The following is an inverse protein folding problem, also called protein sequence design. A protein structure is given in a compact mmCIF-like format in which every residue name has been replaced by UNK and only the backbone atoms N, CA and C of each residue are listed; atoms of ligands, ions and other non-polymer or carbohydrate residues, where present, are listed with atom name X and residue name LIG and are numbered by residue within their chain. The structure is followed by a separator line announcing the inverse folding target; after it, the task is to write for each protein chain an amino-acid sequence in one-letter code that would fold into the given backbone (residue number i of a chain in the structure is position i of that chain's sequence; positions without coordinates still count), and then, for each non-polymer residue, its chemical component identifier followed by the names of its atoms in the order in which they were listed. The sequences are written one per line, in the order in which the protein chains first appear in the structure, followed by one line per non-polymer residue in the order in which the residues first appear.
data_IF_076362619547
#
_entry.id   IF_076362619547
#
_cell.length_a   1.000
_cell.length_b   1.000
_cell.length_c   1.000
_cell.angle_alpha   90.00
_cell.angle_beta   90.00
_cell.angle_gamma   90.00
#
_symmetry.space_group_name_H-M   'P 1'
#
loop_
_entity.id
_entity.type
_entity.pdbx_description
1 polymer ?
#
# COMPACT_ATOMS: atom_id res chain seq x y z
N UNK A 1 -38.88 -5.59 2.50
CA UNK A 1 -37.80 -6.71 1.87
C UNK A 1 -37.58 -6.09 0.96
N UNK A 2 -36.43 -5.06 1.39
CA UNK A 2 -35.61 -4.63 -0.04
C UNK A 2 -35.09 -5.63 -0.86
N UNK A 3 -35.25 -5.60 -1.89
CA UNK A 3 -34.28 -6.17 -3.15
C UNK A 3 -33.69 -5.70 -3.39
N UNK A 4 -32.47 -5.93 -3.29
CA UNK A 4 -31.64 -5.05 -3.97
C UNK A 4 -31.57 -5.58 -5.44
N UNK A 5 -31.87 -4.67 -6.09
CA UNK A 5 -31.92 -5.18 -7.73
C UNK A 5 -30.81 -5.24 -8.91
N UNK A 6 -29.35 -4.75 -8.04
CA UNK A 6 -28.52 -4.67 -8.71
C UNK A 6 -27.33 -4.22 -7.68
N UNK A 7 -26.18 -4.84 -7.83
CA UNK A 7 -24.69 -4.77 -7.28
C UNK A 7 -24.60 -3.31 -6.81
N UNK A 8 -24.61 -2.14 -7.57
CA UNK A 8 -24.40 -0.48 -7.17
C UNK A 8 -25.33 -0.29 -6.27
N UNK A 9 -26.88 -0.57 -5.81
CA UNK A 9 -27.50 -0.31 -4.68
C UNK A 9 -27.23 -1.05 -3.46
N UNK A 10 -26.78 -2.59 -3.80
CA UNK A 10 -26.15 -3.08 -2.49
C UNK A 10 -24.73 -2.28 -1.99
N UNK A 11 -23.55 -2.11 -2.48
CA UNK A 11 -22.81 -1.49 -2.20
C UNK A 11 -22.73 0.33 -1.84
N UNK A 12 -23.67 1.02 -1.99
CA UNK A 12 -24.33 1.91 -1.22
C UNK A 12 -24.39 1.72 -0.03
N UNK A 13 -24.90 0.49 0.37
CA UNK A 13 -25.70 0.18 2.32
C UNK A 13 -24.33 -0.68 3.15
N UNK A 14 -23.36 -0.54 2.36
CA UNK A 14 -22.24 -2.24 2.96
C UNK A 14 -21.35 -1.08 3.35
N UNK A 15 -21.01 -0.88 4.57
CA UNK A 15 -19.54 -0.48 4.70
C UNK A 15 -18.55 -1.18 4.44
N UNK A 16 -17.91 -1.11 3.48
CA UNK A 16 -16.79 -1.59 2.59
C UNK A 16 -15.21 -1.29 3.57
N UNK A 17 -14.30 -2.21 3.51
CA UNK A 17 -13.32 -2.36 3.55
C UNK A 17 -12.69 -1.12 2.81
N UNK A 18 -11.72 0.11 3.02
CA UNK A 18 -11.71 0.86 2.48
C UNK A 18 -10.43 0.28 1.13
N UNK A 19 -10.08 -1.22 1.18
CA UNK A 19 -9.11 -1.42 0.24
C UNK A 19 -9.63 -3.01 -0.58
N UNK A 20 -11.04 -2.82 -0.33
CA UNK A 20 -11.27 -3.60 -1.41
C UNK A 20 -11.97 -3.14 -2.42
N UNK A 21 -11.16 -3.92 -3.45
CA UNK A 21 -11.42 -3.39 -5.15
C UNK A 21 -12.69 -4.09 -5.45
N UNK A 22 -13.21 -2.88 -6.04
CA UNK A 22 -14.58 -3.30 -6.75
C UNK A 22 -14.60 -2.55 -8.49
N UNK A 23 -13.30 -2.65 -8.64
CA UNK A 23 -12.54 -2.29 -10.35
C UNK A 23 -12.85 -3.37 -10.90
N UNK A 24 -12.52 -5.17 -10.53
CA UNK A 24 -13.02 -6.17 -11.36
C UNK A 24 -14.68 -6.59 -11.06
N UNK A 25 -15.20 -5.66 -10.67
CA UNK A 25 -16.87 -6.43 -10.49
C UNK A 25 -17.27 -5.73 -11.38
N UNK A 26 -18.22 -6.10 -12.15
CA UNK A 26 -19.30 -5.22 -13.17
C UNK A 26 -20.61 -4.74 -12.37
N UNK A 27 -20.86 -3.51 -12.12
CA UNK A 27 -21.74 -3.15 -11.32
C UNK A 27 -23.40 -2.96 -11.77
N UNK A 28 -23.49 -3.58 -13.27
CA UNK A 28 -24.93 -3.80 -13.81
C UNK A 28 -25.37 -5.59 -13.43
N UNK A 29 -24.35 -5.91 -12.84
CA UNK A 29 -24.81 -7.25 -12.55
C UNK A 29 -26.35 -7.34 -11.30
N UNK A 30 -27.57 -8.04 -12.14
CA UNK A 30 -28.39 -8.28 -11.34
C UNK A 30 -28.46 -9.52 -10.61
N UNK A 31 -28.61 -9.46 -8.84
CA UNK A 31 -28.52 -10.07 -8.10
C UNK A 31 -29.89 -11.16 -7.82
N UNK A 32 -29.65 -12.54 -7.63
CA UNK A 32 -30.35 -13.67 -7.21
C UNK A 32 -30.09 -13.97 -5.87
N UNK A 33 -31.16 -14.57 -4.76
CA UNK A 33 -30.80 -15.07 -3.68
C UNK A 33 -30.10 -16.17 -4.01
N UNK A 34 -29.08 -16.44 -2.66
CA UNK A 34 -27.93 -17.05 -2.78
C UNK A 34 -26.68 -16.72 -3.62
N UNK A 35 -26.54 -15.43 -4.48
CA UNK A 35 -25.59 -15.30 -5.36
C UNK A 35 -24.30 -14.93 -3.92
N UNK A 36 -23.31 -15.75 -4.33
CA UNK A 36 -21.66 -15.25 -3.50
C UNK A 36 -21.04 -14.32 -4.69
N UNK A 37 -20.70 -13.03 -3.72
CA UNK A 37 -20.13 -12.19 -4.85
C UNK A 37 -18.83 -12.44 -3.97
N UNK A 38 -17.55 -12.71 -4.48
CA UNK A 38 -16.57 -12.38 -4.48
C UNK A 38 -15.82 -10.86 -4.59
N UNK A 39 -15.27 -10.68 -3.47
CA UNK A 39 -14.43 -8.81 -3.34
C UNK A 39 -13.33 -9.67 -3.38
N UNK A 40 -12.48 -8.99 -4.52
CA UNK A 40 -11.06 -9.13 -4.38
C UNK A 40 -10.55 -8.19 -3.07
N UNK A 41 -9.79 -8.24 -2.45
CA UNK A 41 -9.16 -7.57 -1.89
C UNK A 41 -8.04 -6.94 -2.49
N UNK A 42 -7.50 -5.55 -2.84
CA UNK A 42 -6.52 -4.65 -3.14
C UNK A 42 -5.65 -5.56 -2.29
N UNK A 43 -4.72 -6.31 -2.57
CA UNK A 43 -3.53 -6.74 -1.75
C UNK A 43 -2.60 -5.65 -2.92
N UNK A 44 -2.69 -4.42 -3.10
CA UNK A 44 -1.89 -3.55 -3.47
C UNK A 44 -0.50 -3.62 -2.78
N UNK A 45 0.53 -3.72 -3.35
CA UNK A 45 1.65 -3.32 -2.59
C UNK A 45 1.73 -2.21 -1.79
N UNK A 46 1.61 -2.17 -0.84
CA UNK A 46 1.48 -0.52 -0.01
C UNK A 46 3.29 -0.32 0.53
N UNK A 47 4.07 -1.17 -0.16
CA UNK A 47 5.24 -1.55 0.13
C UNK A 47 5.64 -0.01 -1.17
N UNK A 48 6.74 0.62 0.03
CA UNK A 48 7.44 2.01 -0.44
C UNK A 48 8.24 1.52 -1.29
N UNK A 49 8.20 2.12 -2.37
CA UNK A 49 9.60 2.09 -3.29
C UNK A 49 10.89 2.72 -2.71
N UNK A 50 11.74 2.37 -2.27
CA UNK A 50 12.96 3.27 -1.55
C UNK A 50 13.97 3.99 -2.66
N UNK A 51 13.90 3.01 -3.81
CA UNK A 51 13.96 4.15 -5.39
C UNK A 51 13.51 4.74 -5.88
N UNK A 52 11.71 4.84 -6.02
CA UNK A 52 11.36 6.29 -6.27
C UNK A 52 10.59 6.70 -5.96
N UNK A 53 10.15 6.26 -4.15
CA UNK A 53 9.42 6.85 -3.49
C UNK A 53 10.13 7.93 -3.34
N UNK A 54 8.67 9.47 -3.25
CA UNK A 54 8.85 10.66 -2.91
C UNK A 54 9.36 10.86 -1.28
N UNK A 55 9.65 12.29 -0.75
CA UNK A 55 9.90 12.23 0.45
C UNK A 55 8.56 12.27 1.46
N UNK A 56 7.79 12.77 1.33
CA UNK A 56 6.17 12.26 1.72
C UNK A 56 5.87 11.05 2.00
N UNK A 57 5.98 10.32 0.98
CA UNK A 57 5.90 8.51 1.04
C UNK A 57 6.90 7.93 2.41
N UNK A 58 8.05 8.43 2.07
CA UNK A 58 9.25 8.05 2.47
C UNK A 58 8.47 8.26 4.29
N UNK A 59 8.33 9.34 4.43
CA UNK A 59 7.54 9.93 5.72
C UNK A 59 6.46 9.28 6.27
N UNK A 60 5.82 8.47 5.87
CA UNK A 60 4.61 7.89 5.81
C UNK A 60 5.18 6.03 6.60
N UNK A 61 6.80 5.84 6.51
CA UNK A 61 7.00 4.68 7.52
C UNK A 61 7.43 4.97 8.39
N UNK A 62 7.10 3.74 9.65
CA UNK A 62 7.47 4.06 10.93
C UNK A 62 8.41 4.37 11.50
N UNK A 63 8.73 5.81 12.20
CA UNK A 63 10.12 6.07 12.70
C UNK A 63 10.82 6.78 11.26
N UNK A 64 10.68 6.98 9.84
CA UNK A 64 10.99 8.02 9.52
C UNK A 64 10.17 8.84 9.20
N UNK A 65 11.59 10.06 9.50
CA UNK A 65 10.91 11.68 10.01
C UNK A 65 11.82 12.71 8.22
N UNK A 66 11.38 13.36 8.09
CA UNK A 66 12.31 14.31 6.75
C UNK A 66 13.55 14.22 6.91
N UNK A 67 14.12 14.12 8.27
CA UNK A 67 16.05 13.84 7.90
C UNK A 67 16.48 12.68 7.44
N UNK A 68 15.75 11.29 8.15
CA UNK A 68 15.43 10.05 7.17
C UNK A 68 15.44 9.90 5.75
N UNK A 69 14.16 10.52 5.61
CA UNK A 69 13.68 10.52 4.32
C UNK A 69 14.46 11.26 3.30
N UNK A 70 15.17 12.40 3.43
CA UNK A 70 16.28 13.36 2.97
C UNK A 70 17.07 12.74 2.80
N UNK A 71 17.70 11.75 4.09
CA UNK A 71 19.02 10.50 4.16
C UNK A 71 18.81 9.37 2.88
N UNK A 72 17.71 8.89 2.78
CA UNK A 72 17.27 7.94 1.48
C UNK A 72 17.13 8.45 0.42
N UNK A 73 16.78 9.32 -0.24
CA UNK A 73 16.86 10.37 -0.96
C UNK A 73 18.06 10.74 -1.79
N UNK A 74 18.73 11.31 -0.41
CA UNK A 74 20.54 11.47 -0.76
C UNK A 74 21.63 10.50 -0.88
N UNK A 75 21.05 9.16 -0.54
CA UNK A 75 22.34 7.68 -0.86
C UNK A 75 21.77 7.50 -1.64
N UNK A 76 20.61 7.73 -2.37
CA UNK A 76 20.26 6.94 -3.68
C UNK A 76 20.54 7.91 -5.12
N UNK A 77 20.45 9.01 -4.82
CA UNK A 77 21.47 10.16 -5.35
C UNK A 77 22.76 10.69 -5.61
N UNK A 78 23.54 9.67 -4.82
CA UNK A 78 24.95 9.97 -4.69
C UNK A 78 25.68 8.51 -4.54
N UNK A 79 25.07 7.68 -4.00
CA UNK A 79 25.76 5.89 -4.08
C UNK A 79 25.16 5.32 -5.43
N UNK A 80 23.58 5.59 -5.74
CA UNK A 80 22.88 4.81 -6.72
C UNK A 80 21.81 4.13 -6.26
N UNK A 81 21.05 3.47 -6.83
CA UNK A 81 19.59 2.73 -6.68
C UNK A 81 20.44 1.71 -5.66
N UNK A 82 19.25 1.62 -4.44
CA UNK A 82 19.47 0.41 -3.49
C UNK A 82 19.29 -1.03 -4.72
N UNK A 83 20.14 -1.98 -4.63
CA UNK A 83 20.02 -3.27 -5.50
C UNK A 83 19.39 -4.10 -4.37
N UNK A 84 19.53 -4.00 -3.05
CA UNK A 84 18.97 -4.94 -2.10
C UNK A 84 18.34 -3.88 -0.52
N UNK A 85 17.19 -4.64 -0.10
CA UNK A 85 16.82 -4.06 1.22
C UNK A 85 17.32 -3.47 2.11
N UNK A 86 18.41 -4.62 2.46
CA UNK A 86 19.48 -4.36 3.71
C UNK A 86 20.41 -3.20 3.04
N UNK A 87 20.34 -2.27 2.17
CA UNK A 87 22.07 -1.48 1.64
C UNK A 87 21.13 0.00 2.66
N UNK A 88 19.86 -0.34 2.45
CA UNK A 88 19.18 0.71 3.76
C UNK A 88 19.30 0.61 4.66
N UNK A 89 20.48 0.08 5.65
CA UNK A 89 21.01 0.32 6.92
C UNK A 89 22.11 1.12 6.64
N UNK A 90 22.63 0.69 5.25
CA UNK A 90 23.92 2.09 5.46
C UNK A 90 23.10 3.52 5.47
N UNK A 91 21.84 4.28 5.65
CA UNK A 91 21.32 5.24 5.70
C UNK A 91 21.93 5.72 6.89
N UNK A 92 22.19 6.80 7.25
CA UNK A 92 22.45 7.37 8.78
C UNK A 92 20.50 7.70 9.23
N UNK A 93 20.68 7.28 10.17
CA UNK A 93 19.47 7.35 11.40
C UNK A 93 18.57 5.89 10.87
N UNK A 94 19.19 5.10 9.77
CA UNK A 94 18.13 3.61 10.05
C UNK A 94 19.46 2.50 10.37
N UNK A 95 19.21 2.07 11.96
CA UNK A 95 19.40 0.61 12.57
C UNK A 95 18.86 0.23 12.72
N UNK A 96 19.56 -1.34 12.62
CA UNK A 96 18.77 -2.88 12.39
C UNK A 96 17.40 -2.79 13.12
N UNK A 97 17.39 -2.33 14.37
CA UNK A 97 15.80 -1.86 14.97
C UNK A 97 14.67 -1.72 14.15
N UNK A 98 15.52 -0.27 13.28
CA UNK A 98 14.45 0.09 12.65
C UNK A 98 14.24 -0.76 10.74
N UNK A 99 14.83 -0.84 10.92
CA UNK A 99 15.06 -1.48 9.32
C UNK A 99 13.90 -3.13 9.43
N UNK A 100 14.33 -3.87 10.59
CA UNK A 100 13.49 -4.71 10.62
C UNK A 100 11.75 -4.59 10.70
N UNK A 101 11.88 -3.05 11.07
CA UNK A 101 10.01 -2.54 11.17
C UNK A 101 10.00 -1.89 9.90
N UNK A 102 10.74 -1.50 9.04
CA UNK A 102 10.86 -1.14 7.53
C UNK A 102 10.83 -2.54 6.52
N UNK A 103 11.29 -3.18 6.54
CA UNK A 103 11.49 -4.32 5.53
C UNK A 103 9.76 -5.25 5.09
N UNK A 104 9.27 -4.95 6.01
CA UNK A 104 7.48 -5.54 5.70
C UNK A 104 6.80 -4.54 5.42
N UNK A 105 6.99 -3.26 5.02
CA UNK A 105 6.59 -2.00 4.56
C UNK A 105 6.88 -1.28 3.10
N UNK A 106 8.39 -1.75 2.69
CA UNK A 106 9.24 -1.30 1.37
C UNK A 106 9.36 -2.16 0.59
N UNK A 107 9.96 -1.84 -0.77
CA UNK A 107 10.26 -2.52 -1.66
C UNK A 107 11.33 -1.67 -2.28
N UNK A 108 12.14 -2.51 -3.48
CA UNK A 108 12.74 -1.85 -4.07
C UNK A 108 12.55 -0.79 -4.94
#
# INVERSE_FOLDING_TARGET
MTAFSTIAELLEQLELDPQACLDTINPLIVLKNNDILNIPYQTEDYLISINTASREELMTLVGVKAKTADAIIAYRSNIGLFQTLEELMEVKGIGIKKFEKLKPLIKL
#
